data_IF_917217710038
#
_entry.id   IF_917217710038
#
_cell.length_a   1.000
_cell.length_b   1.000
_cell.length_c   1.000
_cell.angle_alpha   90.00
_cell.angle_beta   90.00
_cell.angle_gamma   90.00
#
_symmetry.space_group_name_H-M   'P 1'
#
loop_
_entity.id
_entity.type
_entity.pdbx_description
1 polymer ?
#
# COMPACT_ATOMS: atom_id res chain seq x y z
N UNK A 1 -33.19 -18.10 25.37
CA UNK A 1 -33.91 -18.39 24.27
C UNK A 1 -33.21 -18.06 22.79
N UNK A 2 -33.54 -18.43 21.98
CA UNK A 2 -32.95 -18.58 20.96
C UNK A 2 -33.40 -17.32 20.26
N UNK A 3 -32.42 -16.60 19.52
CA UNK A 3 -33.22 -15.16 18.61
C UNK A 3 -33.36 -15.50 16.95
N UNK A 4 -33.58 -14.90 16.12
CA UNK A 4 -34.26 -15.25 14.53
C UNK A 4 -32.47 -15.72 14.23
N UNK A 5 -31.44 -14.73 14.29
CA UNK A 5 -30.13 -14.56 14.08
C UNK A 5 -29.33 -15.62 14.34
N UNK A 6 -30.02 -16.55 15.46
CA UNK A 6 -29.15 -17.73 15.62
C UNK A 6 -29.80 -19.08 14.40
N UNK A 7 -30.69 -18.97 13.91
CA UNK A 7 -31.39 -19.84 12.39
C UNK A 7 -30.33 -19.78 11.70
N UNK A 8 -30.78 -20.71 10.71
CA UNK A 8 -30.48 -20.54 9.07
C UNK A 8 -30.32 -21.52 8.50
N UNK A 9 -31.13 -21.58 7.20
CA UNK A 9 -30.75 -22.59 6.15
C UNK A 9 -29.52 -23.59 6.11
N UNK A 10 -30.00 -24.95 5.99
CA UNK A 10 -29.06 -25.79 5.51
C UNK A 10 -28.72 -26.26 4.09
N UNK A 11 -27.84 -25.89 3.50
CA UNK A 11 -26.94 -25.47 2.38
C UNK A 11 -27.34 -27.02 1.28
N UNK A 12 -27.99 -27.85 1.88
CA UNK A 12 -28.52 -28.79 0.82
C UNK A 12 -30.12 -28.85 0.70
N UNK A 13 -30.65 -28.80 2.26
CA UNK A 13 -32.37 -29.40 2.06
C UNK A 13 -33.12 -27.83 2.59
N UNK A 14 -32.34 -26.71 2.45
CA UNK A 14 -32.77 -25.48 3.04
C UNK A 14 -33.50 -24.95 3.66
N UNK A 15 -34.01 -26.00 4.57
CA UNK A 15 -34.78 -26.20 5.83
C UNK A 15 -34.19 -24.94 7.13
N UNK A 16 -34.64 -24.31 8.03
CA UNK A 16 -34.24 -23.32 8.86
C UNK A 16 -34.04 -24.17 9.89
N UNK A 17 -32.34 -24.28 10.31
CA UNK A 17 -32.33 -24.48 11.99
C UNK A 17 -31.40 -23.89 12.34
N UNK A 18 -30.98 -24.11 13.65
CA UNK A 18 -29.94 -23.37 14.32
C UNK A 18 -28.58 -24.17 14.25
N UNK A 19 -27.91 -22.60 13.81
CA UNK A 19 -27.03 -22.93 12.88
C UNK A 19 -25.34 -23.96 13.63
N UNK A 20 -25.69 -23.75 15.02
CA UNK A 20 -24.84 -24.51 15.51
C UNK A 20 -25.07 -26.47 15.95
N UNK A 21 -26.24 -26.28 15.17
CA UNK A 21 -26.30 -27.41 14.61
C UNK A 21 -26.62 -28.25 13.55
N UNK A 22 -26.22 -27.19 12.47
CA UNK A 22 -26.15 -27.32 10.96
C UNK A 22 -25.25 -28.58 10.47
N UNK A 23 -23.92 -28.93 11.58
CA UNK A 23 -22.33 -29.71 10.76
C UNK A 23 -23.59 -31.13 11.06
N UNK A 24 -23.84 -31.55 12.48
CA UNK A 24 -24.64 -32.56 12.72
C UNK A 24 -26.04 -33.10 11.92
N UNK A 25 -26.96 -32.22 11.30
CA UNK A 25 -28.01 -31.93 10.59
C UNK A 25 -27.41 -32.58 9.00
N UNK A 26 -26.17 -31.50 8.70
CA UNK A 26 -25.39 -32.12 7.05
C UNK A 26 -24.85 -33.86 7.24
N UNK A 27 -24.32 -33.84 8.28
CA UNK A 27 -23.38 -35.31 8.51
C UNK A 27 -24.39 -36.36 8.55
N UNK A 28 -25.65 -36.40 9.44
CA UNK A 28 -26.75 -37.46 10.16
C UNK A 28 -27.69 -37.49 9.34
N UNK A 29 -28.99 -36.04 9.68
CA UNK A 29 -30.09 -35.86 9.18
C UNK A 29 -30.85 -35.84 8.27
N UNK A 30 -29.75 -35.13 7.42
CA UNK A 30 -30.24 -34.33 5.92
C UNK A 30 -31.21 -35.59 4.87
N UNK A 31 -31.85 -35.04 4.57
CA UNK A 31 -32.36 -35.74 3.35
C UNK A 31 -31.72 -35.34 2.30
N UNK A 32 -31.50 -34.52 1.84
CA UNK A 32 -30.76 -33.83 0.49
C UNK A 32 -29.32 -34.11 0.35
N UNK A 33 -28.42 -34.71 1.03
CA UNK A 33 -27.18 -34.23 0.92
C UNK A 33 -26.44 -34.79 0.16
N UNK A 34 -25.53 -33.49 -0.51
CA UNK A 34 -25.05 -33.42 -1.57
C UNK A 34 -23.47 -34.07 -0.97
N UNK A 35 -23.32 -35.07 -1.98
CA UNK A 35 -22.16 -36.18 -1.96
C UNK A 35 -20.69 -35.75 -2.21
N UNK A 36 -20.10 -34.55 -1.74
CA UNK A 36 -19.21 -33.83 -2.30
C UNK A 36 -17.90 -33.89 -1.53
N UNK A 37 -16.99 -34.93 -1.82
CA UNK A 37 -15.79 -35.01 -1.54
C UNK A 37 -14.78 -34.11 -0.55
N UNK A 38 -15.51 -33.16 -0.34
CA UNK A 38 -14.46 -31.76 -0.05
C UNK A 38 -14.95 -31.93 1.91
N UNK A 39 -13.86 -31.15 2.23
CA UNK A 39 -14.34 -30.43 3.55
C UNK A 39 -15.44 -29.74 3.64
N UNK A 40 -16.60 -30.21 3.76
CA UNK A 40 -17.57 -29.01 3.77
C UNK A 40 -17.41 -27.55 4.90
N UNK A 41 -17.84 -26.40 4.58
CA UNK A 41 -18.17 -25.63 5.67
C UNK A 41 -19.29 -25.05 6.36
N UNK A 42 -20.12 -25.54 6.94
CA UNK A 42 -22.12 -25.50 6.73
C UNK A 42 -22.10 -24.32 7.47
N UNK A 43 -21.10 -23.70 8.06
CA UNK A 43 -21.77 -22.19 8.81
C UNK A 43 -21.74 -21.06 7.41
N UNK A 44 -20.75 -21.29 6.84
CA UNK A 44 -20.02 -20.55 6.05
C UNK A 44 -21.37 -20.88 4.77
N UNK A 45 -21.45 -21.98 3.94
CA UNK A 45 -22.50 -22.08 2.90
C UNK A 45 -24.23 -21.54 3.22
N UNK A 46 -24.41 -22.06 4.79
CA UNK A 46 -25.94 -21.15 5.46
C UNK A 46 -25.22 -19.75 4.98
N UNK A 47 -24.36 -19.06 5.62
CA UNK A 47 -24.26 -17.69 5.67
C UNK A 47 -24.58 -17.04 4.05
N UNK A 48 -23.62 -18.03 3.18
CA UNK A 48 -23.46 -17.20 2.15
C UNK A 48 -25.37 -17.77 0.83
N UNK A 49 -26.00 -18.30 1.28
CA UNK A 49 -27.40 -18.70 0.93
C UNK A 49 -28.34 -17.53 1.63
N UNK A 50 -28.11 -17.19 2.85
CA UNK A 50 -28.48 -15.67 3.13
C UNK A 50 -27.97 -14.67 2.61
N UNK A 51 -26.50 -14.53 2.25
CA UNK A 51 -26.31 -13.48 1.88
C UNK A 51 -27.10 -13.24 0.65
N UNK A 52 -27.35 -14.03 -0.10
CA UNK A 52 -27.93 -13.87 -1.73
C UNK A 52 -29.50 -13.58 -1.76
N UNK A 53 -29.98 -13.41 -0.20
CA UNK A 53 -31.25 -12.81 0.31
C UNK A 53 -31.13 -11.22 0.52
N UNK A 54 -30.11 -11.01 1.20
CA UNK A 54 -30.36 -9.32 1.38
C UNK A 54 -29.12 -8.47 0.50
N UNK A 55 -30.01 -8.16 -0.57
CA UNK A 55 -29.69 -6.70 -1.01
C UNK A 55 -30.36 -6.86 -2.71
N UNK A 56 -31.07 -5.87 -3.13
CA UNK A 56 -31.68 -5.24 -4.37
C UNK A 56 -30.34 -4.80 -5.27
N UNK A 57 -29.07 -4.77 -4.72
CA UNK A 57 -28.29 -4.45 -5.34
C UNK A 57 -27.14 -5.54 -4.90
N UNK A 58 -27.20 -5.93 -6.38
CA UNK A 58 -26.75 -7.65 -6.12
C UNK A 58 -24.75 -7.42 -6.46
N UNK A 59 -24.25 -7.81 -5.13
CA UNK A 59 -22.87 -7.49 -5.49
C UNK A 59 -21.92 -8.76 -6.20
N UNK A 60 -20.89 -8.39 -7.38
CA UNK A 60 -20.07 -9.48 -7.78
C UNK A 60 -20.11 -10.53 -6.80
N UNK A 61 -20.61 -11.73 -7.81
CA UNK A 61 -20.41 -12.92 -6.73
C UNK A 61 -19.07 -13.54 -6.55
N UNK A 62 -18.16 -13.23 -7.00
CA UNK A 62 -16.36 -13.25 -6.66
C UNK A 62 -16.34 -12.33 -4.90
N UNK A 63 -16.99 -10.64 -5.24
CA UNK A 63 -17.07 -9.53 -3.92
C UNK A 63 -17.73 -10.80 -2.93
N UNK A 64 -18.91 -11.11 -3.19
CA UNK A 64 -19.61 -12.17 -2.21
C UNK A 64 -18.92 -13.32 -1.30
N UNK A 65 -18.45 -13.96 -2.61
CA UNK A 65 -17.77 -15.38 -2.26
C UNK A 65 -16.31 -14.88 -1.42
N UNK A 66 -15.62 -13.85 -1.72
CA UNK A 66 -14.27 -13.58 -0.90
C UNK A 66 -14.14 -12.68 0.24
N UNK A 67 -14.97 -12.10 0.02
CA UNK A 67 -14.96 -10.97 1.17
C UNK A 67 -16.18 -11.01 1.98
N UNK A 68 -17.66 -10.87 1.13
CA UNK A 68 -18.82 -11.05 2.28
C UNK A 68 -18.54 -12.51 3.12
N UNK A 69 -18.49 -13.69 2.52
CA UNK A 69 -18.54 -14.35 2.94
C UNK A 69 -17.74 -15.13 4.29
N UNK A 70 -16.69 -14.29 4.09
CA UNK A 70 -15.62 -14.93 4.67
C UNK A 70 -15.59 -13.57 6.39
N UNK A 71 -16.06 -13.27 6.53
CA UNK A 71 -16.30 -11.98 7.50
C UNK A 71 -17.03 -13.24 8.76
N UNK A 72 -16.53 -12.52 9.91
CA UNK A 72 -16.86 -13.56 11.35
C UNK A 72 -18.29 -13.13 11.84
N UNK A 73 -18.36 -13.89 12.44
CA UNK A 73 -20.11 -13.21 12.76
C UNK A 73 -20.01 -12.20 14.01
N UNK A 74 -20.20 -11.33 14.39
CA UNK A 74 -20.02 -10.50 15.17
C UNK A 74 -20.48 -8.91 14.90
N UNK A 75 -20.96 -7.99 15.69
CA UNK A 75 -21.63 -6.90 15.14
C UNK A 75 -21.00 -5.70 14.11
N UNK A 76 -19.52 -5.76 14.35
CA UNK A 76 -19.06 -5.30 13.24
C UNK A 76 -19.15 -5.51 11.73
N UNK A 77 -19.18 -6.95 11.88
CA UNK A 77 -19.44 -7.56 10.21
C UNK A 77 -20.84 -7.64 9.90
N UNK A 78 -22.04 -7.74 10.49
CA UNK A 78 -23.15 -7.43 10.61
C UNK A 78 -23.41 -5.83 10.17
N UNK A 79 -23.10 -5.12 10.29
CA UNK A 79 -22.72 -3.21 9.81
C UNK A 79 -22.08 -3.33 8.54
N UNK A 80 -20.93 -4.00 8.52
CA UNK A 80 -20.12 -4.51 6.75
C UNK A 80 -21.48 -4.84 5.81
N UNK A 81 -22.09 -5.57 6.26
CA UNK A 81 -23.09 -6.73 5.24
C UNK A 81 -24.70 -5.91 5.21
N UNK A 82 -24.52 -4.68 5.99
CA UNK A 82 -25.71 -4.02 5.82
C UNK A 82 -26.02 -2.70 5.07
N UNK A 83 -24.85 -2.23 5.68
CA UNK A 83 -24.62 -0.60 5.23
C UNK A 83 -24.24 -0.54 3.71
N UNK A 84 -25.22 -0.48 3.06
CA UNK A 84 -25.06 -0.08 1.72
C UNK A 84 -23.77 0.63 1.16
N UNK A 85 -23.57 1.94 1.76
CA UNK A 85 -22.22 2.42 1.22
C UNK A 85 -20.80 1.79 1.83
N UNK A 86 -20.87 1.17 2.40
CA UNK A 86 -19.81 0.57 2.95
C UNK A 86 -19.38 -0.60 2.06
N UNK A 87 -20.67 -1.30 1.41
CA UNK A 87 -20.69 -2.50 0.59
C UNK A 87 -19.86 -2.10 -0.62
N UNK A 88 -20.14 -0.78 -1.31
CA UNK A 88 -19.82 -0.52 -2.61
C UNK A 88 -18.03 0.36 -2.73
N UNK A 89 -18.24 0.40 -1.30
CA UNK A 89 -16.63 0.92 -1.00
C UNK A 89 -15.74 -0.52 -0.50
N UNK A 90 -16.33 -1.41 -0.54
CA UNK A 90 -15.75 -2.71 -0.32
C UNK A 90 -15.53 -2.69 -1.95
N UNK A 91 -16.46 -2.97 -2.99
CA UNK A 91 -16.72 -3.47 -3.98
C UNK A 91 -15.44 -2.44 -5.07
N UNK A 92 -15.24 -1.24 -4.82
CA UNK A 92 -14.32 -0.43 -5.62
C UNK A 92 -13.16 -0.84 -4.98
N UNK A 93 -12.77 -0.88 -3.42
CA UNK A 93 -11.40 -1.55 -3.12
C UNK A 93 -11.20 -3.24 -3.88
N UNK A 94 -12.35 -3.90 -4.11
CA UNK A 94 -11.86 -5.18 -4.49
C UNK A 94 -11.70 -5.26 -6.14
N UNK A 95 -12.25 -4.28 -7.14
CA UNK A 95 -11.88 -4.30 -8.36
C UNK A 95 -10.81 -3.37 -8.61
N UNK A 96 -9.94 -2.67 -7.80
CA UNK A 96 -8.68 -2.00 -7.70
C UNK A 96 -7.39 -3.34 -7.54
N UNK A 97 -8.14 -4.41 -6.60
CA UNK A 97 -7.02 -5.06 -5.94
C UNK A 97 -7.19 -6.75 -5.83
N UNK A 98 -8.79 -6.78 -6.31
CA UNK A 98 -9.09 -8.51 -6.33
C UNK A 98 -8.85 -9.57 -5.17
N UNK A 99 -8.47 -10.35 -5.30
CA UNK A 99 -8.19 -11.89 -4.30
C UNK A 99 -7.01 -11.23 -3.54
N UNK A 100 -5.89 -11.14 -3.72
CA UNK A 100 -4.90 -10.91 -3.70
C UNK A 100 -4.57 -10.04 -2.11
N UNK A 101 -5.81 -8.79 -2.00
CA UNK A 101 -5.79 -8.07 -0.65
C UNK A 101 -7.22 -8.09 -0.34
N UNK A 102 -7.56 -9.69 -0.30
CA UNK A 102 -8.99 -9.66 0.59
C UNK A 102 -8.87 -9.81 1.85
N UNK A 103 -7.73 -9.45 2.42
CA UNK A 103 -8.18 -9.28 3.97
C UNK A 103 -8.03 -7.88 4.27
N UNK A 104 -6.91 -7.13 3.73
CA UNK A 104 -7.03 -5.60 3.92
C UNK A 104 -8.27 -5.22 3.41
N UNK A 105 -8.97 -5.51 2.24
CA UNK A 105 -10.34 -4.82 1.79
C UNK A 105 -10.95 -4.77 3.38
N UNK A 106 -11.58 -6.25 3.84
CA UNK A 106 -12.01 -6.67 4.87
C UNK A 106 -11.50 -5.78 5.98
N UNK A 107 -10.62 -5.28 6.41
CA UNK A 107 -10.48 -4.62 7.61
C UNK A 107 -10.51 -2.95 7.37
N UNK A 108 -10.67 -2.65 5.96
CA UNK A 108 -10.79 -1.70 5.94
C UNK A 108 -12.34 -1.23 5.95
N UNK A 109 -12.78 -2.17 5.31
CA UNK A 109 -15.11 -2.22 5.39
C UNK A 109 -15.02 -2.11 7.13
N UNK A 110 -13.86 -2.67 7.96
CA UNK A 110 -14.53 -3.14 9.18
C UNK A 110 -14.01 -1.55 10.40
N UNK A 111 -13.14 -0.59 9.93
CA UNK A 111 -12.96 0.41 10.25
C UNK A 111 -13.96 1.15 10.08
N UNK A 112 -14.58 1.41 8.90
CA UNK A 112 -16.08 2.09 8.44
C UNK A 112 -16.77 1.47 9.76
N UNK A 113 -17.29 0.34 9.55
CA UNK A 113 -18.07 -0.14 10.61
C UNK A 113 -18.18 0.15 11.94
N UNK A 114 -16.38 -0.13 12.21
CA UNK A 114 -16.71 0.95 13.97
C UNK A 114 -16.71 2.25 14.11
N UNK A 115 -16.69 2.82 13.02
CA UNK A 115 -16.74 4.36 13.06
C UNK A 115 -18.38 4.66 13.06
N UNK A 116 -19.32 3.96 12.49
CA UNK A 116 -20.90 3.65 12.32
C UNK A 116 -21.70 3.30 13.54
N UNK A 117 -20.75 2.36 14.10
CA UNK A 117 -20.61 1.92 15.38
C UNK A 117 -21.02 2.99 16.43
N UNK A 118 -19.93 3.73 16.55
CA UNK A 118 -19.58 4.64 17.72
C UNK A 118 -20.36 5.91 17.04
N UNK A 119 -20.99 6.26 15.89
CA UNK A 119 -21.74 6.93 15.43
C UNK A 119 -22.51 6.89 16.11
N UNK A 120 -23.78 5.64 15.96
CA UNK A 120 -24.51 5.62 16.65
C UNK A 120 -24.62 5.40 17.96
N UNK A 121 -24.05 5.25 19.13
CA UNK A 121 -23.84 5.49 20.85
C UNK A 121 -23.15 7.37 20.78
N UNK A 122 -23.30 8.39 19.86
CA UNK A 122 -22.93 9.61 19.49
C UNK A 122 -24.18 10.09 19.59
N UNK A 123 -24.82 9.76 18.79
CA UNK A 123 -26.13 10.43 17.97
C UNK A 123 -27.25 10.19 18.09
N UNK A 124 -27.42 8.47 17.44
CA UNK A 124 -28.75 8.15 16.60
C UNK A 124 -28.33 6.62 16.05
N UNK A 125 -29.19 5.46 17.16
CA UNK A 125 -28.56 4.10 16.68
C UNK A 125 -29.10 3.43 15.88
N UNK A 126 -29.72 3.47 14.99
CA UNK A 126 -30.68 3.05 13.96
C UNK A 126 -30.02 3.98 12.24
N UNK A 127 -29.07 4.98 12.46
CA UNK A 127 -28.72 5.83 11.31
C UNK A 127 -27.51 4.45 10.06
N UNK A 128 -27.46 4.99 8.77
CA UNK A 128 -26.33 4.41 8.02
C UNK A 128 -25.13 5.39 8.02
N UNK A 129 -24.22 5.24 7.45
CA UNK A 129 -22.92 6.22 7.30
C UNK A 129 -23.52 7.32 6.12
N UNK A 130 -24.21 6.89 5.20
CA UNK A 130 -24.77 8.08 4.55
C UNK A 130 -25.45 9.38 4.69
N UNK A 131 -26.41 9.24 6.37
CA UNK A 131 -27.21 10.23 6.99
C UNK A 131 -25.98 11.63 7.32
N UNK A 132 -24.88 11.08 8.12
CA UNK A 132 -24.02 11.44 8.74
C UNK A 132 -23.05 12.07 7.56
N UNK A 133 -22.94 12.01 6.02
CA UNK A 133 -22.59 12.77 5.13
C UNK A 133 -22.77 13.87 5.16
N UNK A 134 -23.05 14.97 6.01
CA UNK A 134 -23.86 16.41 5.49
C UNK A 134 -22.49 17.13 6.34
N UNK A 135 -23.09 18.36 6.52
CA UNK A 135 -22.46 19.58 6.68
C UNK A 135 -22.64 19.50 9.03
N UNK A 136 -24.09 19.11 8.61
CA UNK A 136 -24.37 18.85 10.13
C UNK A 136 -23.94 18.11 11.18
N UNK A 137 -23.10 16.69 10.29
CA UNK A 137 -22.88 15.30 10.44
C UNK A 137 -21.27 15.45 10.72
N UNK A 138 -20.65 16.56 10.71
CA UNK A 138 -19.28 17.23 10.49
C UNK A 138 -18.80 16.97 11.62
N UNK A 139 -19.07 17.65 12.90
CA UNK A 139 -18.52 17.60 14.31
C UNK A 139 -19.08 16.32 14.84
N UNK A 140 -20.09 15.49 14.64
CA UNK A 140 -20.63 13.96 14.90
C UNK A 140 -19.51 13.77 14.54
N UNK A 141 -19.21 13.28 13.28
CA UNK A 141 -18.06 12.47 12.86
C UNK A 141 -16.58 12.80 13.75
N UNK A 142 -16.44 13.80 13.68
CA UNK A 142 -14.79 14.16 14.09
C UNK A 142 -15.30 13.61 16.10
N UNK A 143 -16.04 13.75 16.63
CA UNK A 143 -16.08 13.08 17.95
C UNK A 143 -15.98 11.96 17.88
N UNK A 144 -17.01 11.01 17.46
CA UNK A 144 -17.15 9.37 17.00
C UNK A 144 -15.71 8.79 16.23
N UNK A 145 -14.94 9.82 15.40
CA UNK A 145 -13.66 9.50 15.03
C UNK A 145 -12.39 9.36 17.06
N UNK A 146 -12.79 11.11 17.76
CA UNK A 146 -11.81 10.80 18.43
C UNK A 146 -12.09 9.54 19.72
N UNK A 147 -13.11 9.56 20.00
CA UNK A 147 -13.81 8.49 20.78
C UNK A 147 -13.31 6.80 20.23
N UNK A 148 -13.49 6.64 19.38
CA UNK A 148 -12.71 5.69 18.31
C UNK A 148 -11.37 5.31 18.37
N UNK A 149 -10.52 6.51 18.82
CA UNK A 149 -9.21 6.66 18.82
C UNK A 149 -8.44 6.68 20.14
N UNK A 150 -9.43 6.77 21.10
CA UNK A 150 -9.14 6.64 22.41
C UNK A 150 -8.27 7.64 22.73
N UNK A 151 -9.27 9.35 22.25
CA UNK A 151 -8.03 10.53 22.67
C UNK A 151 -8.33 10.71 23.92
N UNK A 152 -7.13 10.95 24.61
CA UNK A 152 -6.82 11.16 26.18
C UNK A 152 -6.85 12.98 26.19
N UNK A 153 -7.52 13.82 26.70
CA UNK A 153 -7.10 15.16 26.69
C UNK A 153 -6.99 15.11 28.45
N UNK A 154 -5.33 15.52 28.75
CA UNK A 154 -5.39 15.83 29.82
C UNK A 154 -5.71 17.38 30.18
N UNK A 155 -5.64 17.57 31.41
CA UNK A 155 -5.89 19.19 31.35
C UNK A 155 -4.91 20.27 31.43
N UNK A 156 -4.85 20.99 30.54
CA UNK A 156 -3.56 22.07 30.06
C UNK A 156 -2.89 21.29 28.95
N UNK A 157 -2.54 19.91 28.67
CA UNK A 157 -2.13 19.40 27.61
C UNK A 157 -2.77 19.03 26.54
N UNK A 158 -2.07 18.93 25.06
CA UNK A 158 -2.61 18.70 23.41
C UNK A 158 -3.13 17.48 23.51
N UNK A 159 -4.16 16.93 23.19
CA UNK A 159 -4.72 15.60 22.73
C UNK A 159 -3.88 14.28 22.54
N UNK A 160 -3.87 13.44 23.11
CA UNK A 160 -2.68 12.21 22.57
C UNK A 160 -3.87 10.81 22.24
N UNK A 161 -3.71 10.40 21.41
CA UNK A 161 -4.15 9.39 20.68
C UNK A 161 -3.48 8.22 21.05
N UNK A 162 -4.49 7.37 21.08
CA UNK A 162 -4.10 5.18 21.65
C UNK A 162 -3.60 5.14 20.43
N UNK A 163 -5.04 5.01 19.35
CA UNK A 163 -4.16 4.25 17.79
C UNK A 163 -4.78 5.51 16.46
N UNK A 164 -3.37 6.36 16.51
CA UNK A 164 -3.64 7.81 15.38
C UNK A 164 -3.16 7.46 14.24
N UNK A 165 -2.65 6.41 13.73
CA UNK A 165 -2.80 5.70 12.45
C UNK A 165 -4.39 5.31 11.77
N UNK A 166 -5.07 4.62 12.57
CA UNK A 166 -6.62 4.01 12.44
C UNK A 166 -7.47 5.87 12.23
N UNK A 167 -7.19 7.22 12.57
CA UNK A 167 -7.97 8.59 12.64
C UNK A 167 -7.23 8.81 11.08
N UNK A 168 -6.52 8.47 10.76
CA UNK A 168 -5.72 8.72 9.79
C UNK A 168 -6.80 8.08 8.33
N UNK A 169 -6.69 7.14 8.40
CA UNK A 169 -7.12 5.83 7.18
C UNK A 169 -9.02 6.16 7.58
N UNK A 170 -9.39 6.25 8.93
CA UNK A 170 -10.75 6.79 8.63
C UNK A 170 -11.31 8.01 7.56
N UNK A 171 -10.59 9.39 8.23
CA UNK A 171 -10.34 10.31 7.25
C UNK A 171 -10.16 10.20 5.57
N UNK A 172 -8.92 9.04 5.24
CA UNK A 172 -9.24 8.87 4.10
C UNK A 172 -10.48 8.02 3.37
N UNK A 173 -11.03 6.90 4.10
CA UNK A 173 -12.20 6.03 3.71
C UNK A 173 -13.49 6.80 3.34
N UNK A 174 -13.38 8.08 4.50
CA UNK A 174 -14.78 8.75 4.32
C UNK A 174 -14.57 9.29 3.30
N UNK A 175 -13.45 10.06 2.65
CA UNK A 175 -13.38 10.60 1.32
C UNK A 175 -13.74 9.91 -0.19
N UNK A 176 -13.34 8.84 0.07
CA UNK A 176 -13.82 7.61 -0.69
C UNK A 176 -15.33 7.61 -1.07
N UNK A 177 -15.95 7.51 0.41
CA UNK A 177 -17.45 7.40 1.29
C UNK A 177 -18.01 8.72 0.26
N UNK A 178 -17.41 9.87 0.21
CA UNK A 178 -18.28 10.98 -0.30
C UNK A 178 -17.94 10.95 -1.64
N UNK A 179 -16.93 10.44 -2.32
CA UNK A 179 -16.71 10.04 -4.01
C UNK A 179 -17.70 9.07 -4.22
N UNK A 180 -17.92 8.19 -3.81
CA UNK A 180 -19.04 7.11 -4.18
C UNK A 180 -20.30 7.68 -4.00
N UNK A 181 -20.92 8.32 -2.99
CA UNK A 181 -22.32 9.01 -2.57
C UNK A 181 -22.29 10.13 -3.94
N UNK A 182 -21.43 11.10 -4.22
CA UNK A 182 -21.41 11.78 -5.28
C UNK A 182 -22.03 10.97 -6.79
N UNK A 183 -20.74 10.10 -6.78
CA UNK A 183 -21.34 9.23 -8.34
C UNK A 183 -22.47 8.95 -8.27
N UNK A 184 -22.91 8.51 -7.27
CA UNK A 184 -24.52 8.23 -7.00
C UNK A 184 -25.35 8.81 -7.47
N UNK A 185 -25.84 10.16 -6.76
CA UNK A 185 -25.96 11.39 -6.58
C UNK A 185 -26.58 11.92 -8.28
N UNK A 186 -24.66 11.99 -8.74
CA UNK A 186 -24.96 12.36 -10.20
C UNK A 186 -25.32 11.37 -10.98
N UNK A 187 -25.31 9.83 -10.79
CA UNK A 187 -26.29 8.84 -11.60
C UNK A 187 -27.69 8.65 -11.51
N UNK A 188 -27.90 9.97 -10.52
CA UNK A 188 -29.59 10.28 -9.91
C UNK A 188 -30.12 11.55 -10.44
N UNK A 189 -29.16 12.65 -10.71
CA UNK A 189 -29.44 13.70 -11.06
C UNK A 189 -29.77 14.70 -10.29
N UNK A 190 -29.69 14.17 -8.57
CA UNK A 190 -30.02 14.83 -7.82
C UNK A 190 -28.84 16.05 -7.31
N UNK A 191 -28.69 17.18 -7.80
CA UNK A 191 -28.42 18.11 -7.09
C UNK A 191 -28.13 19.10 -5.83
N UNK A 192 -29.24 18.40 -5.29
CA UNK A 192 -29.27 18.96 -3.81
C UNK A 192 -28.28 18.05 -2.92
N UNK A 193 -28.48 16.91 -3.26
CA UNK A 193 -27.39 15.91 -1.79
C UNK A 193 -26.04 16.10 -3.05
N UNK A 194 -25.38 16.57 -4.20
CA UNK A 194 -24.45 16.55 -4.51
C UNK A 194 -23.63 17.80 -4.13
N UNK A 195 -24.83 18.91 -3.96
CA UNK A 195 -24.53 20.32 -3.04
C UNK A 195 -23.59 19.77 -1.53
N UNK A 196 -24.88 19.31 -0.86
CA UNK A 196 -25.07 18.71 0.81
C UNK A 196 -23.28 17.88 0.25
N UNK A 197 -22.73 17.02 -0.17
CA UNK A 197 -21.60 16.32 -0.30
C UNK A 197 -20.91 17.16 -0.76
N UNK A 198 -21.04 18.30 -1.32
CA UNK A 198 -19.63 19.36 -1.57
C UNK A 198 -19.31 20.28 -0.71
N UNK A 199 -20.19 20.45 0.25
CA UNK A 199 -20.40 20.98 1.22
C UNK A 199 -19.73 20.43 2.21
N UNK A 200 -20.15 19.30 2.31
CA UNK A 200 -19.38 18.37 3.59
C UNK A 200 -18.07 18.22 3.26
N UNK A 201 -17.46 17.61 2.00
CA UNK A 201 -15.89 17.67 1.51
C UNK A 201 -15.70 18.83 1.97
N UNK A 202 -15.51 19.95 1.20
CA UNK A 202 -15.03 21.28 1.49
C UNK A 202 -14.51 21.68 3.08
N UNK A 203 -16.38 21.47 3.80
CA UNK A 203 -15.74 21.43 5.52
C UNK A 203 -14.25 20.28 5.77
N UNK A 204 -14.43 18.97 5.23
CA UNK A 204 -13.67 17.95 5.52
C UNK A 204 -12.11 18.47 4.75
N UNK A 205 -11.77 18.98 4.22
CA UNK A 205 -10.74 19.90 3.37
C UNK A 205 -10.32 21.10 4.33
N UNK A 206 -11.31 22.21 4.66
CA UNK A 206 -10.98 22.82 6.21
C UNK A 206 -10.11 22.59 7.10
N UNK A 207 -10.75 21.71 7.82
CA UNK A 207 -11.18 21.35 9.24
C UNK A 207 -10.22 20.01 9.87
N UNK A 208 -10.44 19.42 8.99
CA UNK A 208 -10.49 17.49 9.14
C UNK A 208 -8.62 17.41 9.69
N UNK A 209 -7.71 18.53 8.73
CA UNK A 209 -6.18 18.43 9.56
C UNK A 209 -6.09 18.74 10.65
N UNK A 210 -6.65 20.23 11.27
CA UNK A 210 -6.57 20.47 12.49
C UNK A 210 -7.16 19.85 13.39
N UNK A 211 -8.39 19.68 13.56
CA UNK A 211 -9.49 18.81 14.37
C UNK A 211 -8.72 17.44 14.57
N UNK A 212 -7.83 16.49 13.56
CA UNK A 212 -7.48 14.82 13.76
C UNK A 212 -6.29 15.18 13.04
N UNK A 213 -5.82 14.72 11.54
CA UNK A 213 -4.33 14.79 11.38
C UNK A 213 -3.47 15.46 11.89
N UNK A 214 -2.90 16.48 12.55
CA UNK A 214 -2.15 17.02 12.97
C UNK A 214 -1.76 16.81 14.12
N UNK A 215 -2.57 16.39 14.88
CA UNK A 215 -2.70 15.39 16.43
C UNK A 215 -2.53 13.73 16.50
N UNK A 216 -2.76 13.65 15.42
CA UNK A 216 -2.54 11.84 15.03
C UNK A 216 -1.13 11.49 14.61
N UNK A 217 -1.07 12.77 13.46
CA UNK A 217 0.56 12.62 13.15
C UNK A 217 1.47 13.33 13.92
N UNK A 218 1.26 14.11 14.74
CA UNK A 218 2.24 14.30 15.79
C UNK A 218 2.60 13.16 16.77
N UNK A 219 1.25 12.51 17.28
CA UNK A 219 1.45 11.38 17.69
C UNK A 219 2.24 10.03 17.69
N UNK A 220 2.08 9.76 16.54
CA UNK A 220 3.26 9.27 15.75
C UNK A 220 4.70 9.42 15.89
N UNK A 221 4.83 10.80 15.58
CA UNK A 221 5.99 11.17 15.52
C UNK A 221 7.11 11.07 17.18
N UNK A 222 6.25 11.35 17.59
CA UNK A 222 6.68 11.76 19.13
C UNK A 222 6.98 10.17 19.49
N UNK A 223 6.27 9.35 19.26
CA UNK A 223 6.18 7.77 19.75
C UNK A 223 7.68 7.01 18.89
N UNK A 224 7.89 7.56 17.47
CA UNK A 224 8.87 7.03 16.68
C UNK A 224 10.27 7.46 17.07
N UNK A 225 10.18 9.18 17.60
CA UNK A 225 11.11 9.73 18.54
C UNK A 225 11.85 8.84 19.97
N UNK A 226 10.93 8.33 20.42
CA UNK A 226 11.19 7.49 21.67
C UNK A 226 11.50 6.02 21.15
N UNK A 227 11.03 5.67 20.18
CA UNK A 227 11.31 3.98 19.96
C UNK A 227 13.07 3.97 19.63
N UNK A 228 13.35 3.04 20.56
CA UNK A 228 14.84 2.38 20.11
C UNK A 228 14.82 1.31 18.61
N UNK A 229 15.45 2.74 18.27
CA UNK A 229 15.89 1.37 16.53
C UNK A 229 16.79 0.57 17.78
N UNK A 230 16.00 -0.79 17.19
CA UNK A 230 17.04 -2.10 17.50
C UNK A 230 17.80 -2.57 16.32
N UNK A 231 18.79 -1.90 16.07
CA UNK A 231 19.62 -2.36 14.75
C UNK A 231 20.19 -3.99 15.13
N UNK A 232 20.38 -4.69 13.83
CA UNK A 232 20.55 -6.22 14.71
C UNK A 232 21.93 -5.90 14.83
N UNK A 233 22.53 -6.77 15.73
CA UNK A 233 24.02 -6.88 15.69
C UNK A 233 24.95 -7.94 14.98
N UNK A 234 25.88 -7.34 14.54
CA UNK A 234 26.84 -8.17 13.71
C UNK A 234 26.50 -9.63 14.62
N UNK A 235 26.91 -10.07 15.69
CA UNK A 235 26.74 -10.95 15.84
C UNK A 235 24.93 -11.96 15.84
N UNK A 236 24.43 -11.29 15.82
CA UNK A 236 22.85 -11.90 15.70
C UNK A 236 22.69 -12.36 14.61
N UNK A 237 23.26 -11.63 13.41
CA UNK A 237 23.31 -11.71 11.97
C UNK A 237 24.01 -13.19 11.61
N UNK A 238 24.82 -13.30 12.07
CA UNK A 238 25.79 -14.04 11.80
C UNK A 238 25.42 -15.69 12.78
N UNK A 239 24.60 -15.70 14.10
CA UNK A 239 23.70 -16.84 14.45
C UNK A 239 22.87 -16.95 13.47
N UNK A 240 22.40 -16.15 13.27
CA UNK A 240 20.91 -16.25 11.90
C UNK A 240 21.67 -16.77 11.08
N UNK A 241 22.63 -16.98 10.24
CA UNK A 241 23.17 -16.91 9.18
C UNK A 241 23.24 -18.43 9.41
N UNK A 242 24.35 -18.72 10.32
CA UNK A 242 24.78 -20.18 11.05
C UNK A 242 23.09 -21.16 10.76
N UNK A 243 22.12 -20.42 11.56
CA UNK A 243 21.32 -21.06 11.80
C UNK A 243 20.51 -21.75 10.54
N UNK A 244 20.41 -20.75 9.38
CA UNK A 244 19.97 -20.52 8.08
C UNK A 244 20.20 -21.94 6.85
N UNK A 245 21.72 -21.90 7.12
CA UNK A 245 22.48 -22.89 6.39
C UNK A 245 22.66 -24.42 7.14
N UNK A 246 22.70 -24.28 8.47
CA UNK A 246 22.44 -25.92 8.81
C UNK A 246 21.14 -25.98 8.45
N UNK A 247 20.03 -25.57 9.04
CA UNK A 247 18.73 -25.72 8.29
C UNK A 247 18.40 -26.32 7.06
N UNK A 248 19.12 -25.51 6.23
CA UNK A 248 19.17 -25.57 4.71
C UNK A 248 19.85 -26.81 4.15
N UNK A 249 20.89 -27.10 4.86
CA UNK A 249 21.53 -28.39 4.49
C UNK A 249 20.96 -29.93 4.93
N UNK A 250 20.29 -29.22 5.95
CA UNK A 250 19.00 -30.92 6.87
C UNK A 250 18.03 -30.78 5.90
N UNK A 251 17.82 -30.14 5.26
CA UNK A 251 16.80 -29.60 4.63
C UNK A 251 16.67 -30.44 3.21
N UNK A 252 17.74 -30.34 2.53
CA UNK A 252 18.80 -30.65 1.38
C UNK A 252 18.98 -32.03 1.26
N UNK A 253 19.35 -32.58 3.01
CA UNK A 253 19.51 -34.16 2.64
C UNK A 253 18.58 -35.23 2.82
N UNK A 254 17.61 -34.39 3.77
CA UNK A 254 16.29 -35.09 4.09
C UNK A 254 15.76 -35.40 2.40
N UNK A 255 15.72 -34.14 1.63
CA UNK A 255 15.20 -34.34 0.57
C UNK A 255 15.35 -35.20 -0.78
N UNK A 256 17.17 -35.01 -0.61
CA UNK A 256 17.61 -36.54 -1.17
C UNK A 256 17.38 -38.05 -0.68
N UNK A 257 17.01 -38.06 0.32
CA UNK A 257 17.13 -39.10 0.52
C UNK A 257 15.19 -39.64 0.94
N UNK A 258 14.71 -38.54 0.62
CA UNK A 258 12.60 -38.88 0.46
C UNK A 258 12.02 -37.84 0.38
N UNK A 259 11.03 -37.76 -0.92
CA UNK A 259 10.37 -36.84 -1.02
C UNK A 259 9.20 -36.39 0.27
N UNK A 260 9.12 -35.41 0.57
CA UNK A 260 8.35 -34.69 1.66
C UNK A 260 8.18 -33.56 1.52
N UNK A 261 6.65 -33.39 1.49
CA UNK A 261 5.95 -32.11 0.84
C UNK A 261 6.56 -30.81 2.35
N UNK A 262 6.59 -31.30 3.31
CA UNK A 262 6.79 -30.31 4.77
C UNK A 262 8.18 -29.89 4.80
N UNK A 263 8.88 -30.93 4.06
CA UNK A 263 10.56 -30.78 4.29
C UNK A 263 10.82 -29.79 2.94
N UNK A 264 9.98 -30.08 2.00
CA UNK A 264 10.30 -28.94 0.94
C UNK A 264 9.78 -27.68 1.18
N UNK A 265 8.32 -27.40 1.99
CA UNK A 265 8.51 -26.35 1.95
C UNK A 265 8.69 -25.57 3.30
N UNK A 266 9.68 -26.18 4.21
CA UNK A 266 10.79 -25.64 4.52
C UNK A 266 11.76 -24.88 4.22
N UNK A 267 12.02 -25.54 3.33
CA UNK A 267 13.41 -25.80 2.26
C UNK A 267 13.07 -24.10 1.59
N UNK A 268 11.43 -24.31 0.81
CA UNK A 268 11.67 -22.87 0.11
C UNK A 268 11.50 -21.69 1.27
N UNK A 269 10.98 -22.09 2.58
CA UNK A 269 10.65 -20.98 3.86
C UNK A 269 12.66 -20.52 3.65
N UNK A 270 13.31 -21.42 4.02
CA UNK A 270 14.64 -20.73 4.69
C UNK A 270 15.15 -20.20 3.35
N UNK A 271 14.90 -20.50 1.95
CA UNK A 271 15.60 -19.96 0.60
C UNK A 271 15.40 -18.41 0.34
N UNK A 272 13.76 -18.44 0.50
CA UNK A 272 13.07 -17.14 0.62
C UNK A 272 13.93 -16.30 1.59
N UNK A 273 13.84 -16.77 3.22
CA UNK A 273 14.50 -15.96 4.23
C UNK A 273 15.95 -15.56 3.76
N UNK A 274 16.88 -16.39 3.08
CA UNK A 274 17.79 -15.89 2.68
C UNK A 274 18.15 -14.96 1.72
N UNK A 275 17.08 -15.47 0.84
CA UNK A 275 17.36 -14.14 -0.71
C UNK A 275 16.48 -13.22 -0.25
N UNK A 276 16.01 -12.60 0.88
CA UNK A 276 14.97 -11.60 1.71
C UNK A 276 16.47 -10.84 2.44
N UNK A 277 17.17 -11.57 3.01
CA UNK A 277 17.80 -11.10 3.88
C UNK A 277 19.06 -10.32 3.30
N UNK A 278 19.45 -11.44 2.19
CA UNK A 278 21.10 -10.89 1.46
C UNK A 278 20.63 -9.48 0.43
N UNK A 279 19.47 -9.51 -0.30
CA UNK A 279 18.76 -8.40 -0.64
C UNK A 279 18.50 -7.08 -0.20
N UNK A 280 18.16 -7.48 1.35
CA UNK A 280 17.94 -6.34 1.46
C UNK A 280 15.99 -6.07 1.21
N UNK A 281 15.39 -6.85 0.32
CA UNK A 281 14.22 -6.24 -0.24
C UNK A 281 13.21 -6.83 0.36
N UNK A 282 12.44 -6.03 0.27
CA UNK A 282 10.54 -6.67 0.61
C UNK A 282 10.10 -8.15 -0.07
N UNK A 283 10.42 -8.65 1.29
CA UNK A 283 9.19 -9.88 0.86
C UNK A 283 8.29 -10.39 -0.26
N UNK A 284 7.76 -9.82 -0.02
CA UNK A 284 6.42 -9.61 -1.16
C UNK A 284 6.75 -9.39 -2.30
N UNK A 285 7.96 -8.96 -3.20
CA UNK A 285 8.63 -9.23 -4.08
C UNK A 285 9.21 -10.11 -4.65
N UNK A 286 10.23 -10.77 -3.78
CA UNK A 286 10.94 -12.11 -3.86
C UNK A 286 9.84 -13.51 -3.68
N UNK A 287 8.89 -13.16 -2.84
CA UNK A 287 7.70 -14.04 -2.93
C UNK A 287 6.95 -15.04 -4.12
N UNK A 288 6.85 -13.57 -4.52
CA UNK A 288 6.57 -13.70 -6.19
C UNK A 288 7.41 -14.18 -7.10
N UNK A 289 8.95 -14.64 -7.08
CA UNK A 289 9.30 -15.32 -7.88
C UNK A 289 9.10 -16.34 -8.27
N UNK A 290 8.72 -16.89 -9.72
CA UNK A 290 8.21 -18.17 -10.09
C UNK A 290 9.67 -19.02 -10.48
N UNK A 291 9.51 -20.40 -10.56
CA UNK A 291 10.86 -21.55 -10.66
C UNK A 291 11.03 -20.63 -12.53
N UNK A 292 9.83 -20.64 -13.40
CA UNK A 292 10.23 -20.06 -14.78
C UNK A 292 10.76 -18.35 -14.54
N UNK A 293 11.05 -17.74 -13.84
CA UNK A 293 11.41 -16.41 -13.87
C UNK A 293 12.98 -16.95 -13.44
N UNK A 294 13.12 -17.59 -12.57
CA UNK A 294 14.57 -17.86 -12.47
C UNK A 294 15.14 -19.00 -13.79
N UNK A 295 14.32 -19.88 -14.48
CA UNK A 295 15.26 -20.78 -15.64
C UNK A 295 15.25 -19.82 -16.75
N UNK A 296 14.43 -18.99 -17.06
CA UNK A 296 14.52 -18.06 -18.42
C UNK A 296 15.43 -17.13 -18.22
N UNK A 297 15.98 -17.06 -16.70
CA UNK A 297 16.93 -15.62 -16.63
C UNK A 297 17.59 -15.40 -17.58
N UNK A 298 18.14 -14.40 -18.58
CA UNK A 298 19.16 -13.83 -19.43
C UNK A 298 20.62 -14.09 -18.83
N UNK A 299 21.82 -14.31 -19.68
CA UNK A 299 22.74 -15.07 -18.75
C UNK A 299 23.93 -12.83 -18.92
N UNK A 300 23.67 -12.45 -17.58
CA UNK A 300 23.62 -10.80 -17.72
C UNK A 300 25.39 -11.11 -17.51
N UNK A 301 26.15 -12.09 -17.67
CA UNK A 301 27.73 -11.93 -17.95
C UNK A 301 28.28 -11.56 -19.37
N UNK A 302 27.40 -12.25 -19.55
CA UNK A 302 27.28 -12.15 -21.39
C UNK A 302 26.86 -11.21 -22.47
N UNK A 303 25.69 -10.68 -21.58
CA UNK A 303 24.81 -9.94 -22.55
C UNK A 303 24.79 -8.82 -22.26
N UNK A 304 25.42 -7.77 -21.30
CA UNK A 304 25.63 -6.64 -20.50
C UNK A 304 27.01 -5.65 -21.77
N UNK A 305 26.08 -4.50 -22.75
CA UNK A 305 27.10 -3.85 -22.93
C UNK A 305 28.13 -3.58 -22.32
N UNK A 306 29.28 -3.84 -22.51
CA UNK A 306 30.77 -3.40 -21.57
C UNK A 306 30.93 -2.00 -21.07
N UNK A 307 30.41 -1.16 -21.68
CA UNK A 307 29.87 0.19 -20.68
C UNK A 307 29.25 -0.01 -19.89
N UNK A 308 28.38 -0.66 -19.28
CA UNK A 308 27.67 -0.73 -18.12
C UNK A 308 28.28 -1.68 -17.38
N UNK A 309 29.36 -2.66 -17.66
CA UNK A 309 30.35 -2.85 -16.52
C UNK A 309 31.23 -2.01 -16.25
N UNK A 310 31.76 -0.77 -16.93
CA UNK A 310 33.00 0.04 -16.51
C UNK A 310 32.11 0.80 -15.71
N UNK A 311 30.75 0.98 -15.71
CA UNK A 311 30.25 1.60 -14.19
C UNK A 311 30.41 1.11 -12.87
N UNK A 312 30.61 -0.62 -13.01
CA UNK A 312 30.49 -1.20 -11.46
C UNK A 312 32.17 -0.69 -10.99
N UNK A 313 32.30 -1.18 -9.91
CA UNK A 313 32.98 -0.99 -8.84
C UNK A 313 33.92 -2.27 -8.90
N UNK A 314 35.19 -2.17 -8.40
CA UNK A 314 35.85 -3.55 -8.90
C UNK A 314 35.12 -4.85 -7.68
N UNK A 315 34.49 -4.60 -6.60
CA UNK A 315 33.69 -5.69 -6.06
C UNK A 315 32.34 -6.16 -7.04
N UNK A 316 31.96 -4.93 -7.38
CA UNK A 316 30.62 -5.22 -8.34
C UNK A 316 30.75 -6.52 -9.43
N UNK A 317 31.73 -6.14 -9.98
CA UNK A 317 32.14 -7.01 -10.92
C UNK A 317 32.66 -8.18 -10.58
N UNK A 318 33.61 -8.26 -9.68
CA UNK A 318 33.26 -9.78 -8.87
C UNK A 318 32.04 -10.41 -8.72
N UNK A 319 31.40 -9.44 -8.28
CA UNK A 319 29.83 -10.10 -7.84
C UNK A 319 28.87 -10.45 -9.17
N UNK A 320 29.25 -9.63 -9.79
CA UNK A 320 28.40 -9.89 -11.23
C UNK A 320 28.20 -11.07 -11.80
N UNK A 321 30.06 -11.55 -11.84
CA UNK A 321 30.55 -12.56 -12.15
C UNK A 321 30.34 -13.87 -11.68
N UNK A 322 30.09 -13.73 -10.18
CA UNK A 322 30.09 -15.41 -9.20
C UNK A 322 28.22 -14.98 -9.18
N UNK A 323 27.25 -14.39 -9.80
CA UNK A 323 26.15 -14.42 -9.09
C UNK A 323 25.01 -13.97 -9.86
N UNK A 324 23.75 -14.74 -10.13
CA UNK A 324 22.72 -15.25 -10.65
C UNK A 324 21.93 -13.69 -10.53
N UNK A 325 21.58 -12.92 -11.36
CA UNK A 325 20.62 -11.18 -11.50
C UNK A 325 19.34 -12.16 -12.18
N UNK A 326 18.14 -12.08 -11.40
CA UNK A 326 16.89 -12.37 -12.04
C UNK A 326 16.09 -11.30 -11.81
N UNK A 327 15.46 -10.77 -12.82
CA UNK A 327 14.34 -9.80 -12.89
C UNK A 327 12.84 -10.08 -12.77
N UNK A 328 12.35 -9.43 -11.70
CA UNK A 328 11.57 -9.90 -11.50
C UNK A 328 10.10 -8.69 -10.97
N UNK A 329 8.96 -9.11 -11.52
CA UNK A 329 8.27 -7.58 -12.00
C UNK A 329 7.57 -7.33 -10.17
N UNK A 330 7.90 -6.00 -10.30
CA UNK A 330 7.99 -4.85 -8.90
C UNK A 330 6.54 -4.53 -8.80
N UNK A 331 6.13 -3.33 -7.52
CA UNK A 331 4.71 -2.52 -8.21
C UNK A 331 4.66 -1.85 -9.06
N UNK A 332 3.58 -1.92 -9.49
CA UNK A 332 2.77 -1.14 -10.80
C UNK A 332 3.71 -1.25 -11.91
N UNK A 333 4.41 -2.56 -12.20
CA UNK A 333 5.39 -2.85 -13.48
C UNK A 333 6.83 -2.34 -13.80
N UNK A 334 6.85 -1.63 -12.40
CA UNK A 334 8.67 -1.55 -12.42
C UNK A 334 9.19 -3.01 -12.68
N UNK A 335 10.30 -3.41 -12.86
CA UNK A 335 11.42 -4.13 -13.23
C UNK A 335 12.18 -4.06 -12.06
N UNK A 336 12.61 -4.35 -10.71
CA UNK A 336 13.45 -4.41 -10.15
C UNK A 336 14.47 -5.41 -10.33
N UNK A 337 15.62 -4.66 -10.74
CA UNK A 337 16.91 -5.55 -10.72
C UNK A 337 17.51 -5.88 -9.07
N UNK A 338 17.42 -7.48 -9.12
CA UNK A 338 18.14 -8.11 -8.04
C UNK A 338 19.36 -8.30 -8.47
N UNK A 339 20.38 -8.32 -7.70
CA UNK A 339 22.10 -8.28 -7.42
C UNK A 339 21.93 -8.70 -6.47
N UNK A 340 23.35 -9.36 -5.91
CA UNK A 340 23.59 -10.18 -4.93
C UNK A 340 25.38 -9.53 -4.71
N UNK A 341 24.84 -9.61 -3.05
CA UNK A 341 25.77 -8.75 -2.28
C UNK A 341 26.91 -7.66 -2.79
N UNK A 342 27.05 -6.72 -1.98
CA UNK A 342 27.72 -6.10 -0.76
C UNK A 342 27.53 -5.40 -0.15
N UNK A 343 27.61 -5.56 1.43
CA UNK A 343 27.74 -4.28 2.45
C UNK A 343 27.17 -2.39 2.30
N UNK A 344 26.02 -2.54 3.81
CA UNK A 344 25.92 -1.12 3.82
C UNK A 344 24.20 -1.17 4.78
N UNK A 345 24.78 -1.10 6.26
CA UNK A 345 23.43 -1.10 7.30
C UNK A 345 22.55 -0.22 6.69
N UNK A 346 20.98 -0.25 7.50
CA UNK A 346 20.26 0.35 7.82
C UNK A 346 19.04 -0.31 7.99
N UNK A 347 18.23 -1.03 9.06
CA UNK A 347 17.24 -1.76 9.08
C UNK A 347 16.04 -1.36 9.84
N UNK A 348 15.15 -0.89 8.79
CA UNK A 348 13.99 -0.55 9.49
C UNK A 348 13.09 -1.75 9.38
N UNK A 349 12.35 -2.98 10.69
CA UNK A 349 11.94 -3.73 10.12
C UNK A 349 10.41 -3.94 11.33
N UNK A 350 9.92 -3.09 11.29
CA UNK A 350 8.45 -3.54 11.71
C UNK A 350 7.39 -2.52 11.74
N UNK A 351 6.56 -2.14 11.20
CA UNK A 351 5.78 -1.29 10.71
C UNK A 351 4.85 -1.77 9.30
N UNK A 352 5.21 -2.38 8.39
CA UNK A 352 5.43 -2.31 7.08
C UNK A 352 4.10 -2.70 6.27
N UNK A 353 2.67 -3.10 7.24
CA UNK A 353 1.26 -2.71 6.81
C UNK A 353 0.46 -1.66 7.02
N UNK A 354 1.01 -1.33 8.12
CA UNK A 354 0.62 0.52 8.38
C UNK A 354 1.05 1.15 7.37
N UNK A 355 2.49 1.34 7.28
CA UNK A 355 3.14 2.41 6.34
C UNK A 355 2.51 1.97 4.95
N UNK A 356 2.36 1.06 4.34
CA UNK A 356 1.75 0.56 2.50
C UNK A 356 0.40 1.45 2.36
N UNK A 357 -0.46 1.21 3.55
CA UNK A 357 -1.95 2.23 3.34
C UNK A 357 -1.98 3.25 3.59
N UNK A 358 -0.72 3.42 4.42
CA UNK A 358 -0.32 4.89 4.50
C UNK A 358 0.10 5.84 3.27
N UNK A 359 1.05 5.00 2.73
CA UNK A 359 1.98 5.21 1.54
C UNK A 359 0.96 5.14 0.89
N UNK A 360 -0.16 4.12 0.38
CA UNK A 360 -1.47 4.20 -0.57
C UNK A 360 -2.92 5.26 -0.26
N UNK A 361 -2.55 5.99 0.82
CA UNK A 361 -3.36 6.98 1.05
C UNK A 361 -2.47 8.31 0.80
N UNK A 362 -1.58 8.24 1.06
CA UNK A 362 -0.56 9.90 0.72
C UNK A 362 -0.84 10.21 -0.80
N UNK A 363 -0.56 8.93 -1.74
CA UNK A 363 -0.42 8.80 -3.36
C UNK A 363 -1.82 9.25 -3.64
N UNK A 364 -2.87 8.75 -3.06
CA UNK A 364 -4.60 9.01 -3.64
C UNK A 364 -4.63 10.43 -2.90
N UNK A 365 -4.51 10.91 -2.21
CA UNK A 365 -4.26 12.29 -1.43
C UNK A 365 -3.25 13.38 -2.66
N UNK A 366 -2.23 13.31 -3.26
CA UNK A 366 -1.61 13.57 -3.89
C UNK A 366 -2.65 14.18 -4.93
N UNK A 367 -3.32 12.63 -6.01
CA UNK A 367 -4.10 12.73 -6.88
C UNK A 367 -5.42 13.41 -6.41
N UNK A 368 -5.89 13.13 -5.52
CA UNK A 368 -7.49 14.09 -5.46
C UNK A 368 -7.26 15.58 -4.89
N UNK A 369 -5.77 15.72 -5.09
CA UNK A 369 -5.71 17.20 -4.72
C UNK A 369 -4.97 18.74 -5.49
N UNK A 370 -5.84 18.26 -6.80
CA UNK A 370 -5.66 19.80 -8.06
C UNK A 370 -6.72 20.62 -7.72
N UNK A 371 -6.42 21.20 -6.42
CA UNK A 371 -6.68 22.57 -6.27
C UNK A 371 -5.87 23.47 -5.63
N UNK A 372 -5.19 24.43 -6.18
CA UNK A 372 -4.00 25.29 -5.70
C UNK A 372 -4.74 25.86 -4.42
N UNK A 373 -4.16 25.35 -3.16
CA UNK A 373 -3.69 26.46 -1.98
C UNK A 373 -2.22 26.42 -1.71
N UNK A 374 -1.66 27.78 -2.16
CA UNK A 374 -0.39 27.85 -1.58
C UNK A 374 -0.83 28.64 -0.30
N UNK A 375 -0.28 27.89 0.50
CA UNK A 375 -0.08 28.81 1.96
C UNK A 375 -0.06 27.84 3.28
N UNK A 376 0.96 27.75 3.33
CA UNK A 376 1.14 26.66 4.75
C UNK A 376 3.19 26.43 5.05
N UNK A 377 3.54 27.25 6.06
CA UNK A 377 5.09 27.22 5.88
C UNK A 377 4.90 25.78 7.04
N UNK A 378 5.91 24.49 6.77
CA UNK A 378 6.27 23.71 7.71
C UNK A 378 7.02 24.17 8.76
N UNK A 379 7.32 23.88 10.01
CA UNK A 379 7.97 24.19 11.10
C UNK A 379 9.24 23.27 11.10
N UNK A 380 10.55 23.94 11.11
CA UNK A 380 11.56 23.40 10.58
C UNK A 380 12.01 21.77 10.88
N UNK A 381 11.70 20.86 10.23
CA UNK A 381 12.90 19.77 10.55
C UNK A 381 13.96 20.23 9.48
N UNK A 382 15.17 19.86 10.73
CA UNK A 382 16.55 19.91 9.65
C UNK A 382 16.26 19.14 8.60
N UNK A 383 16.34 19.70 7.90
CA UNK A 383 16.42 19.43 6.29
C UNK A 383 17.64 18.83 6.27
N UNK A 384 18.39 17.96 5.88
CA UNK A 384 19.38 17.30 5.42
C UNK A 384 19.25 18.51 3.89
N UNK A 385 20.49 19.30 3.96
CA UNK A 385 20.69 20.88 2.84
C UNK A 385 19.94 20.13 1.47
N UNK A 386 18.61 20.49 0.87
CA UNK A 386 18.62 20.28 -0.17
C UNK A 386 19.48 21.32 -1.26
N UNK A 387 20.50 20.64 -1.95
CA UNK A 387 21.18 21.20 -2.85
C UNK A 387 21.13 22.24 -3.42
N UNK A 388 21.36 23.73 -3.09
CA UNK A 388 20.52 25.12 -3.46
C UNK A 388 20.87 24.85 -4.92
N UNK A 389 19.94 24.82 -6.01
CA UNK A 389 19.74 25.04 -7.15
C UNK A 389 20.40 26.08 -7.47
N UNK A 390 21.89 26.03 -8.36
CA UNK A 390 22.48 27.41 -8.47
C UNK A 390 22.17 27.74 -10.01
N UNK A 391 21.21 28.94 -10.05
CA UNK A 391 20.91 29.34 -10.91
C UNK A 391 21.84 29.25 -12.21
N UNK A 392 21.79 29.57 -12.98
CA UNK A 392 22.17 29.87 -14.53
C UNK A 392 22.65 31.47 -14.85
N UNK A 393 23.99 31.69 -14.62
CA UNK A 393 23.89 33.58 -15.34
C UNK A 393 24.18 33.47 -16.44
N UNK A 394 23.51 34.66 -16.97
CA UNK A 394 23.42 34.83 -18.25
C UNK A 394 24.65 34.94 -19.62
N UNK A 395 25.70 34.86 -18.84
CA UNK A 395 27.29 34.50 -19.31
C UNK A 395 27.29 33.16 -19.16
N UNK A 396 27.28 32.17 -18.23
CA UNK A 396 27.40 30.87 -18.29
C UNK A 396 26.35 30.21 -19.15
N UNK A 397 25.14 30.51 -19.30
CA UNK A 397 24.34 30.32 -20.57
C UNK A 397 24.49 30.52 -22.05
N UNK A 398 25.27 31.81 -22.07
CA UNK A 398 25.45 32.01 -23.64
C UNK A 398 26.91 31.24 -23.49
N UNK A 399 28.61 31.22 -23.01
CA UNK A 399 29.03 30.19 -23.30
C UNK A 399 28.39 28.93 -23.72
N UNK A 400 27.71 28.49 -22.86
CA UNK A 400 27.17 26.98 -23.21
C UNK A 400 26.24 26.69 -24.43
N UNK A 401 25.54 27.77 -24.67
CA UNK A 401 24.74 27.99 -26.11
C UNK A 401 25.78 28.25 -27.24
N UNK A 402 26.41 29.05 -27.01
CA UNK A 402 27.55 29.38 -28.22
C UNK A 402 28.42 27.75 -28.52
N UNK A 403 29.03 27.17 -27.97
CA UNK A 403 29.76 26.04 -28.08
C UNK A 403 28.67 24.91 -28.69
N UNK A 404 26.98 24.42 -28.07
CA UNK A 404 26.51 23.58 -28.03
C UNK A 404 25.65 24.13 -29.52
N UNK A 405 25.50 24.92 -30.02
CA UNK A 405 24.74 25.56 -30.99
C UNK A 405 24.27 24.40 -31.90
N UNK A 406 25.60 23.69 -32.59
CA UNK A 406 25.18 23.20 -33.33
C UNK A 406 24.59 21.76 -32.80
N UNK A 407 24.95 21.28 -31.81
CA UNK A 407 24.44 19.70 -31.44
C UNK A 407 22.32 20.34 -31.20
N UNK A 408 22.49 21.30 -30.10
CA UNK A 408 20.91 21.97 -29.93
C UNK A 408 20.10 22.02 -31.50
N UNK A 409 20.41 22.11 -32.42
CA UNK A 409 20.16 22.23 -33.65
C UNK A 409 19.65 20.83 -34.66
N UNK A 410 20.98 19.83 -34.06
CA UNK A 410 20.65 18.28 -34.82
C UNK A 410 20.40 17.56 -33.57
N UNK A 411 19.42 18.20 -32.43
CA UNK A 411 18.97 17.38 -31.05
C UNK A 411 19.86 16.53 -30.50
N UNK A 412 21.11 16.43 -30.31
CA UNK A 412 22.10 15.53 -30.19
C UNK A 412 22.71 16.20 -28.22
N UNK A 413 22.52 15.42 -27.50
CA UNK A 413 22.33 15.91 -26.45
C UNK A 413 23.87 15.39 -25.78
N UNK A 414 25.26 16.68 -25.62
CA UNK A 414 26.88 15.96 -25.48
C UNK A 414 26.79 15.14 -24.82
N UNK A 415 28.36 14.86 -25.13
CA UNK A 415 28.58 13.31 -23.80
C UNK A 415 29.50 13.89 -23.03
N UNK A 416 29.76 13.07 -22.35
CA UNK A 416 30.94 13.37 -21.14
C UNK A 416 32.12 14.40 -21.05
N UNK A 417 32.74 13.91 -22.95
CA UNK A 417 34.19 14.31 -23.00
C UNK A 417 34.07 15.77 -23.65
N UNK A 418 33.09 16.13 -24.15
CA UNK A 418 32.57 17.39 -24.74
C UNK A 418 31.77 18.86 -23.97
N UNK A 419 31.26 18.15 -22.68
CA UNK A 419 31.16 18.65 -21.55
C UNK A 419 32.07 19.31 -20.71
N UNK A 420 32.89 18.27 -20.29
CA UNK A 420 34.35 18.88 -19.74
C UNK A 420 35.26 19.33 -20.02
N UNK A 421 35.55 19.23 -22.13
CA UNK A 421 36.17 20.25 -22.65
C UNK A 421 35.43 21.53 -22.79
N UNK A 422 34.46 21.63 -22.82
CA UNK A 422 33.28 22.90 -22.20
C UNK A 422 33.49 23.72 -21.52
N UNK A 423 33.81 22.85 -20.25
CA UNK A 423 34.34 23.83 -18.62
C UNK A 423 35.80 23.82 -18.72
N UNK A 424 36.44 23.61 -19.39
CA UNK A 424 37.97 23.58 -19.36
C UNK A 424 38.17 25.00 -20.45
N UNK A 425 37.43 24.97 -21.40
CA UNK A 425 37.94 26.09 -22.36
C UNK A 425 36.83 27.86 -21.40
N UNK A 426 36.59 27.31 -20.90
CA UNK A 426 35.73 28.91 -19.93
C UNK A 426 35.81 28.72 -18.84
N UNK A 427 37.05 29.88 -18.32
CA UNK A 427 37.35 29.59 -16.65
C UNK A 427 35.71 30.29 -15.78
N UNK A 428 34.63 30.80 -16.70
CA UNK A 428 33.36 31.12 -15.87
C UNK A 428 32.69 29.46 -15.62
N UNK A 429 32.79 28.55 -16.16
CA UNK A 429 31.99 27.30 -15.75
C UNK A 429 32.80 26.34 -15.18
N UNK A 430 33.80 26.80 -14.26
CA UNK A 430 34.76 25.91 -13.53
C UNK A 430 33.94 25.99 -12.28
N UNK A 431 32.99 26.06 -11.34
CA UNK A 431 32.40 26.03 -10.55
C UNK A 431 30.65 24.72 -10.79
N UNK A 432 30.93 24.48 -12.11
CA UNK A 432 29.78 23.43 -13.00
C UNK A 432 30.58 22.21 -13.25
N UNK A 433 29.46 21.38 -12.84
CA UNK A 433 30.00 19.86 -13.72
C UNK A 433 29.53 19.37 -14.96
N UNK A 434 30.25 18.83 -15.21
CA UNK A 434 30.18 18.14 -16.86
C UNK A 434 28.19 17.81 -16.81
N UNK A 435 27.83 17.60 -16.13
CA UNK A 435 26.41 16.97 -16.04
C UNK A 435 25.29 17.89 -16.06
N UNK A 436 25.60 19.13 -15.36
CA UNK A 436 24.80 20.35 -14.98
C UNK A 436 24.88 20.96 -16.45
N UNK A 437 26.44 21.04 -17.70
CA UNK A 437 26.48 21.46 -18.70
C UNK A 437 26.01 20.52 -19.72
N UNK A 438 25.44 19.02 -19.52
CA UNK A 438 24.60 18.07 -19.89
C UNK A 438 23.34 18.19 -19.81
N UNK A 439 22.96 18.44 -18.86
CA UNK A 439 21.39 18.77 -18.11
C UNK A 439 20.97 20.30 -18.80
N UNK A 440 21.66 21.05 -19.03
CA UNK A 440 21.39 22.51 -19.48
C UNK A 440 20.84 22.66 -20.84
N UNK A 441 21.90 21.68 -21.84
CA UNK A 441 21.78 21.42 -22.91
C UNK A 441 20.50 20.54 -23.25
N UNK A 442 20.62 19.35 -22.73
CA UNK A 442 19.20 18.42 -22.55
C UNK A 442 18.02 19.05 -22.42
N UNK A 443 18.02 19.87 -21.50
CA UNK A 443 16.49 21.04 -21.11
C UNK A 443 16.45 21.76 -22.47
N UNK A 444 17.45 22.34 -23.02
CA UNK A 444 17.30 23.67 -23.42
C UNK A 444 16.78 23.05 -25.10
N UNK A 445 17.42 22.11 -25.67
CA UNK A 445 16.56 21.02 -26.76
C UNK A 445 15.04 20.75 -26.39
N UNK A 446 15.10 20.03 -25.42
CA UNK A 446 12.89 19.94 -24.93
C UNK A 446 12.56 21.56 -24.75
N UNK A 447 13.45 22.49 -24.56
CA UNK A 447 12.46 23.68 -24.45
C UNK A 447 12.27 24.24 -25.88
N UNK A 448 13.28 23.87 -26.79
CA UNK A 448 12.99 24.38 -28.29
C UNK A 448 12.15 23.12 -29.11
N UNK A 449 12.24 22.46 -29.02
CA UNK A 449 11.13 21.05 -29.36
C UNK A 449 9.96 21.67 -28.99
N UNK A 450 9.53 22.26 -27.59
CA UNK A 450 8.41 22.20 -27.53
C UNK A 450 7.65 23.47 -28.18
N UNK A 451 8.49 24.63 -28.63
CA UNK A 451 7.99 25.48 -29.31
C UNK A 451 8.12 25.77 -30.73
N UNK A 452 8.23 24.58 -31.03
CA UNK A 452 8.44 24.14 -32.47
C UNK A 452 6.53 22.85 -32.40
#
# INVERSE_FOLDING_TARGET
MHTYSDYGPCPDCLAFMLKRHLWHHLAQSCAVKSNSGLRRRPLLECNTLLAHTYSELHPSPDFNQYIISAFKTDDISLICKQDILIIKFGEIQFDKYHTTQAELIRQCMRQLARLVKELREVDKPKLWLSEWLNPAGFDIIVSAVKNLCKVECMRKARPTYTTPSLALKIGYHLRKCIAISKAQCLRREDTNAIQTLNNFQSLMDMEWTSKISSNALRTLFDRKINAVELLPITEDLLKLNKHLNSHLQMCKEALEQSENYLTWRNLARIVLCKIVLFNKRRSGEISRMTVTNYSSRPNWSQQTASEFQKTFTDLEKQLFNRLAIVQIKGKRGNLPEIENEAEGSDCEYAEKEDEKELDDIAEDVAHTSITKSKNWSNPKVLKKKTPVRRCWSDKESAAVLQLFRTSIKKGITPGKILCTECIEKNPILSSRSWSDVKFFVYNHIKKVNRKK
#
